data_IF_652980729811
#
_entry.id   IF_652980729811
#
_cell.length_a   1.000
_cell.length_b   1.000
_cell.length_c   1.000
_cell.angle_alpha   90.00
_cell.angle_beta   90.00
_cell.angle_gamma   90.00
#
_symmetry.space_group_name_H-M   'P 1'
#
loop_
_entity.id
_entity.type
_entity.pdbx_description
1 polymer ?
#
# COMPACT_ATOMS: atom_id res chain seq x y z
N UNK A 1 -1.36 -6.05 4.55
CA UNK A 1 -1.48 -6.35 3.50
C UNK A 1 -1.38 -8.49 4.59
N UNK A 2 -2.39 -9.48 4.21
CA UNK A 2 -2.47 -11.16 4.36
C UNK A 2 -0.72 -11.34 4.22
N UNK A 3 -0.39 -12.34 4.72
CA UNK A 3 0.72 -13.22 4.70
C UNK A 3 0.95 -14.32 4.09
N UNK A 4 1.15 -15.21 3.50
CA UNK A 4 0.96 -15.86 2.19
C UNK A 4 2.12 -16.93 2.13
N UNK A 5 3.15 -16.43 2.28
CA UNK A 5 4.36 -17.45 2.30
C UNK A 5 5.27 -17.00 1.25
N UNK A 6 7.02 -17.02 1.63
CA UNK A 6 7.78 -16.27 0.88
C UNK A 6 7.59 -17.10 -0.42
N UNK A 7 8.00 -16.22 -1.32
CA UNK A 7 8.55 -16.87 -3.13
C UNK A 7 7.48 -17.34 -3.72
N UNK A 8 5.67 -17.00 -3.44
CA UNK A 8 4.65 -17.25 -3.60
C UNK A 8 4.32 -16.26 -4.72
N UNK A 9 3.58 -16.75 -5.59
CA UNK A 9 2.96 -15.80 -6.70
C UNK A 9 2.39 -14.45 -6.10
N UNK A 10 2.15 -13.49 -6.56
CA UNK A 10 1.33 -12.26 -6.21
C UNK A 10 1.79 -12.22 -4.86
N UNK A 11 3.26 -12.51 -4.20
CA UNK A 11 3.45 -11.90 -2.96
C UNK A 11 4.64 -10.78 -3.11
N UNK A 12 5.00 -10.22 -1.92
CA UNK A 12 6.41 -9.40 -2.18
C UNK A 12 7.16 -10.20 -1.63
N UNK A 13 9.02 -9.79 -1.47
CA UNK A 13 9.75 -10.99 -1.40
C UNK A 13 9.59 -11.13 0.27
N UNK A 14 8.91 -10.41 1.36
CA UNK A 14 9.19 -11.17 2.38
C UNK A 14 7.68 -12.51 2.66
N UNK A 15 7.01 -12.31 1.33
CA UNK A 15 5.60 -13.42 1.33
C UNK A 15 4.46 -12.48 1.90
N UNK A 16 4.11 -11.36 1.74
CA UNK A 16 2.87 -10.69 2.00
C UNK A 16 2.06 -10.38 0.72
N UNK A 17 1.13 -10.47 0.34
CA UNK A 17 -0.06 -10.34 -0.33
C UNK A 17 0.18 -8.78 -1.16
N UNK A 18 0.36 -9.08 -2.66
CA UNK A 18 0.71 -7.55 -3.62
C UNK A 18 -0.71 -7.34 -4.23
N UNK A 19 -1.41 -7.89 -3.90
CA UNK A 19 -3.28 -7.20 -4.43
C UNK A 19 -4.06 -6.48 -4.18
N UNK A 20 -4.11 -5.22 -5.17
CA UNK A 20 -4.28 -3.83 -5.31
C UNK A 20 -6.05 -4.02 -4.44
N UNK A 21 -6.28 -4.62 -5.16
CA UNK A 21 -8.29 -5.13 -5.18
C UNK A 21 -8.40 -5.49 -3.56
N UNK A 22 -7.49 -6.28 -3.03
CA UNK A 22 -8.15 -6.59 -1.49
C UNK A 22 -7.56 -5.47 -0.84
N UNK A 23 -6.43 -4.44 -1.16
CA UNK A 23 -5.96 -3.48 -0.07
C UNK A 23 -7.46 -2.50 -0.34
N UNK A 24 -8.05 -2.00 -1.49
CA UNK A 24 -8.85 -1.63 -1.85
C UNK A 24 -9.74 -1.33 -0.96
N UNK A 25 -10.71 -2.79 -1.04
CA UNK A 25 -11.72 -3.54 -0.30
C UNK A 25 -11.45 -2.93 1.23
N UNK A 26 -10.04 -3.48 1.83
CA UNK A 26 -9.93 -3.38 3.44
C UNK A 26 -9.98 -1.63 3.67
N UNK A 27 -9.30 -1.15 2.72
CA UNK A 27 -10.00 0.67 3.03
C UNK A 27 -11.23 1.19 2.40
N UNK A 28 -11.93 0.72 1.63
CA UNK A 28 -13.45 0.90 1.91
C UNK A 28 -14.13 0.49 3.14
N UNK A 29 -13.91 -0.75 3.26
CA UNK A 29 -14.39 -1.04 4.91
C UNK A 29 -14.18 -0.64 6.02
N UNK A 30 -12.78 -0.12 6.43
CA UNK A 30 -12.31 0.19 7.44
C UNK A 30 -12.29 1.60 7.19
N UNK A 31 -12.04 2.47 5.82
CA UNK A 31 -12.16 4.10 6.09
C UNK A 31 -13.04 4.84 5.02
N UNK A 32 -14.63 4.59 4.77
CA UNK A 32 -15.24 4.85 3.76
C UNK A 32 -16.07 6.20 3.77
N UNK A 33 -15.33 7.06 4.20
CA UNK A 33 -15.11 8.24 4.71
C UNK A 33 -14.18 9.16 3.62
N UNK A 34 -12.98 8.35 3.64
CA UNK A 34 -11.50 8.64 2.78
C UNK A 34 -11.58 9.11 1.99
N UNK A 35 -12.66 8.04 1.05
CA UNK A 35 -12.80 7.68 -0.50
C UNK A 35 -13.82 8.35 -0.74
N UNK A 36 -13.97 9.29 -1.83
CA UNK A 36 -14.75 10.01 -2.60
C UNK A 36 -16.13 8.93 -3.24
N UNK A 37 -16.87 9.26 -3.81
CA UNK A 37 -18.12 8.67 -4.47
C UNK A 37 -17.37 7.93 -5.96
N UNK A 38 -16.76 8.96 -6.71
CA UNK A 38 -15.99 8.61 -7.66
C UNK A 38 -14.71 7.47 -7.81
N UNK A 39 -13.93 7.82 -6.51
CA UNK A 39 -13.02 6.77 -6.31
C UNK A 39 -13.67 5.47 -5.91
N UNK A 40 -14.86 5.38 -5.02
CA UNK A 40 -15.58 4.36 -4.94
C UNK A 40 -15.80 3.69 -6.11
N UNK A 41 -16.52 4.38 -7.15
CA UNK A 41 -17.00 3.42 -8.26
C UNK A 41 -15.81 3.42 -9.49
N UNK A 42 -14.78 3.55 -9.21
CA UNK A 42 -13.53 2.90 -9.39
C UNK A 42 -12.86 2.28 -9.12
N UNK A 43 -12.68 2.09 -7.86
CA UNK A 43 -12.39 0.83 -7.19
C UNK A 43 -12.99 -0.63 -7.21
N UNK A 44 -14.41 -0.30 -7.28
CA UNK A 44 -15.67 -0.95 -8.22
C UNK A 44 -15.30 -1.62 -9.28
N UNK A 45 -15.04 -0.90 -10.06
CA UNK A 45 -14.41 -1.29 -11.44
C UNK A 45 -13.07 -2.14 -11.27
N UNK A 46 -12.51 -2.16 -10.34
CA UNK A 46 -11.07 -2.36 -10.54
C UNK A 46 -10.01 -1.83 -10.96
N UNK A 47 -10.18 -0.52 -10.77
CA UNK A 47 -9.19 0.59 -10.89
C UNK A 47 -8.82 1.11 -9.38
N UNK A 48 -7.70 1.48 -9.60
CA UNK A 48 -7.27 2.50 -8.53
C UNK A 48 -7.65 3.84 -8.30
N UNK A 49 -7.95 4.53 -7.29
CA UNK A 49 -8.96 6.16 -6.91
C UNK A 49 -7.64 6.59 -6.88
N UNK A 50 -7.36 7.92 -7.22
CA UNK A 50 -7.20 9.34 -7.12
C UNK A 50 -6.84 9.76 -5.81
N UNK A 51 -5.89 10.69 -5.91
CA UNK A 51 -5.36 11.50 -4.79
C UNK A 51 -6.46 13.13 -5.05
N UNK A 52 -7.93 12.75 -4.58
CA UNK A 52 -8.64 13.83 -4.98
C UNK A 52 -8.63 14.65 -4.01
N UNK A 53 -9.68 15.66 -4.00
CA UNK A 53 -10.02 17.05 -2.25
C UNK A 53 -10.29 15.58 -1.59
N UNK A 54 -11.58 14.62 -1.23
CA UNK A 54 -11.56 14.11 -0.18
C UNK A 54 -10.64 12.71 0.75
N UNK A 55 -9.55 12.73 -0.52
CA UNK A 55 -8.75 11.87 0.33
C UNK A 55 -7.69 12.49 0.61
N UNK A 56 -6.88 13.93 0.28
CA UNK A 56 -6.29 15.15 0.83
C UNK A 56 -6.76 15.47 2.18
N UNK A 57 -8.24 15.94 2.01
CA UNK A 57 -8.75 15.83 3.38
C UNK A 57 -8.60 14.85 4.99
N UNK A 58 -8.65 14.27 4.81
CA UNK A 58 -8.14 12.94 5.78
C UNK A 58 -6.35 12.19 5.63
N UNK A 59 -5.66 12.79 4.57
CA UNK A 59 -4.36 12.29 4.69
C UNK A 59 -3.53 13.70 3.67
N UNK A 60 -3.85 14.76 4.90
CA UNK A 60 -3.07 16.37 4.62
C UNK A 60 -1.90 16.24 4.40
N UNK A 61 -1.02 14.98 4.13
CA UNK A 61 0.30 14.91 3.69
C UNK A 61 0.49 14.68 2.90
N UNK A 62 -0.73 14.40 1.48
CA UNK A 62 -0.68 14.53 0.35
C UNK A 62 -1.28 15.64 -0.54
N UNK A 63 -1.43 16.50 0.50
CA UNK A 63 -2.29 17.79 0.23
C UNK A 63 -1.20 18.99 -0.56
N UNK A 64 -0.46 18.38 -1.17
CA UNK A 64 0.29 19.07 -2.56
C UNK A 64 0.34 18.96 -3.64
N UNK A 65 0.35 20.38 -4.49
CA UNK A 65 -0.47 20.88 -5.60
C UNK A 65 -0.24 19.79 -6.80
N UNK A 66 1.45 19.80 -6.57
CA UNK A 66 2.07 18.72 -7.77
C UNK A 66 1.51 16.63 -7.55
N UNK A 67 1.12 16.65 -6.60
CA UNK A 67 0.41 14.71 -6.14
C UNK A 67 -1.17 14.92 -6.29
N UNK A 68 -1.69 16.49 -7.04
CA UNK A 68 -3.31 16.19 -6.72
C UNK A 68 -3.60 15.48 -8.19
N UNK A 69 -4.29 14.48 -7.79
CA UNK A 69 -5.17 13.62 -8.89
C UNK A 69 -3.88 12.47 -9.56
N UNK A 70 -3.05 12.79 -8.56
CA UNK A 70 -1.99 11.22 -9.20
C UNK A 70 -2.68 10.06 -8.81
N UNK A 71 -3.03 9.02 -9.66
CA UNK A 71 -3.16 7.79 -9.16
C UNK A 71 -2.61 7.31 -7.90
N UNK A 72 -3.56 6.89 -6.97
CA UNK A 72 -3.04 6.57 -5.46
C UNK A 72 -2.62 4.70 -6.31
N UNK A 73 -1.28 4.40 -5.27
CA UNK A 73 -1.21 2.79 -5.53
C UNK A 73 -0.91 2.35 -3.69
N UNK A 74 -0.93 0.89 -3.74
CA UNK A 74 -0.68 0.65 -2.50
C UNK A 74 0.81 0.46 -2.19
N UNK A 75 1.57 0.92 -1.64
CA UNK A 75 2.56 0.57 -1.17
C UNK A 75 2.93 -0.11 0.24
N UNK A 76 3.93 -0.90 -0.13
CA UNK A 76 3.99 -1.96 1.09
C UNK A 76 5.51 -1.18 2.37
N UNK A 77 5.17 -0.76 3.30
CA UNK A 77 6.07 0.15 4.47
C UNK A 77 7.53 -0.52 4.53
N UNK A 78 8.38 -0.50 4.26
CA UNK A 78 9.72 -0.77 4.23
C UNK A 78 9.91 -2.28 4.03
N UNK A 79 9.18 -2.52 2.52
CA UNK A 79 9.05 -4.05 2.27
C UNK A 79 8.15 -5.01 2.93
N UNK A 80 7.81 -4.21 3.95
CA UNK A 80 6.98 -6.14 4.98
C UNK A 80 5.13 -5.76 4.93
N UNK A 81 4.44 -6.04 5.88
CA UNK A 81 2.99 -6.53 6.00
C UNK A 81 2.32 -5.23 5.54
N UNK A 82 3.29 -4.43 6.53
CA UNK A 82 1.86 -3.25 6.47
C UNK A 82 1.66 -2.21 5.23
N UNK A 83 0.67 -2.04 4.64
CA UNK A 83 0.87 -0.97 3.40
C UNK A 83 -0.41 0.40 3.93
N UNK A 84 0.18 1.04 2.75
CA UNK A 84 -0.85 2.59 2.95
C UNK A 84 -0.90 3.07 1.66
N UNK A 85 -1.56 3.51 0.90
CA UNK A 85 -1.92 4.77 -0.25
C UNK A 85 -1.20 5.79 -0.46
N UNK A 86 -0.50 5.73 -1.72
CA UNK A 86 0.50 6.79 -1.39
C UNK A 86 0.38 7.12 -3.26
N UNK A 87 0.21 8.69 -3.28
CA UNK A 87 0.30 9.15 -5.20
C UNK A 87 1.37 8.50 -5.84
N UNK A 88 1.10 8.23 -7.26
CA UNK A 88 2.23 7.54 -7.76
C UNK A 88 3.46 7.96 -7.97
N UNK A 89 3.84 9.23 -7.93
CA UNK A 89 4.94 10.38 -8.31
C UNK A 89 5.06 10.24 -6.93
N UNK A 90 5.16 9.70 -5.68
CA UNK A 90 6.04 9.32 -4.67
C UNK A 90 6.46 7.52 -4.75
N UNK A 91 6.06 7.06 -5.44
CA UNK A 91 6.77 5.80 -5.50
C UNK A 91 6.78 5.24 -7.41
N UNK A 92 8.15 6.00 -7.60
CA UNK A 92 8.52 5.46 -8.98
C UNK A 92 9.23 3.73 -9.21
N UNK A 93 8.92 2.73 -9.50
CA UNK A 93 9.15 1.56 -9.42
C UNK A 93 9.55 1.20 -7.68
N UNK A 94 11.17 0.84 -7.60
CA UNK A 94 11.86 0.86 -6.51
C UNK A 94 12.39 1.91 -5.88
N UNK A 95 12.09 2.93 -6.24
CA UNK A 95 12.98 4.43 -6.07
C UNK A 95 11.99 5.45 -5.42
N UNK A 96 12.05 6.16 -4.88
CA UNK A 96 11.15 7.39 -4.14
C UNK A 96 11.06 7.11 -2.93
N UNK A 97 10.01 6.56 -2.13
CA UNK A 97 9.78 6.49 -1.05
C UNK A 97 10.40 5.30 -0.26
N UNK A 98 10.60 4.14 -1.35
CA UNK A 98 11.42 2.88 -0.78
C UNK A 98 13.11 3.64 -0.73
N UNK A 99 13.74 4.44 -1.26
CA UNK A 99 15.21 4.90 -1.03
C UNK A 99 14.72 5.47 0.68
N UNK A 100 14.00 6.40 0.56
CA UNK A 100 14.28 7.39 2.13
C UNK A 100 13.42 6.26 3.31
N UNK A 101 13.03 5.19 2.93
CA UNK A 101 12.36 4.01 4.08
C UNK A 101 13.88 2.90 4.19
N UNK A 102 15.09 3.19 3.12
CA UNK A 102 16.20 2.56 3.73
C UNK A 102 17.12 3.33 4.34
N UNK A 103 17.16 4.73 3.77
CA UNK A 103 17.55 5.81 4.68
C UNK A 103 17.33 5.76 5.77
N UNK A 104 16.54 5.81 6.34
CA UNK A 104 15.76 5.84 7.51
C UNK A 104 15.59 4.62 8.34
N UNK A 105 16.23 3.82 8.10
CA UNK A 105 16.41 2.10 8.47
C UNK A 105 15.10 1.73 8.90
N UNK A 106 14.14 1.64 7.98
CA UNK A 106 12.87 1.12 7.98
C UNK A 106 12.29 0.02 7.08
N UNK A 107 13.64 -0.33 6.54
CA UNK A 107 13.39 -1.57 5.50
C UNK A 107 13.98 -2.39 5.95
N UNK A 108 12.71 -3.90 6.03
CA UNK A 108 12.88 -4.77 6.83
C UNK A 108 13.19 -4.96 8.68
N UNK A 109 12.42 -3.69 8.35
CA UNK A 109 12.33 -3.45 10.20
C UNK A 109 11.09 -4.43 11.03
N UNK A 110 10.43 -4.87 9.66
CA UNK A 110 9.38 -6.02 10.80
C UNK A 110 9.72 -7.69 9.55
N UNK A 111 10.63 -8.00 9.31
CA UNK A 111 10.95 -9.21 8.57
C UNK A 111 11.20 -10.26 9.87
N UNK A 112 11.29 -9.80 10.88
CA UNK A 112 11.42 -11.04 12.54
C UNK A 112 9.44 -12.04 11.85
N UNK A 113 8.67 -10.69 11.46
CA UNK A 113 7.11 -11.21 11.60
C UNK A 113 7.03 -12.57 10.53
N UNK A 114 6.88 -11.53 9.41
CA UNK A 114 7.14 -12.74 7.97
C UNK A 114 8.36 -14.05 8.37
N UNK A 115 9.73 -14.48 9.06
CA UNK A 115 10.00 -15.49 9.35
C UNK A 115 9.33 -16.02 10.49
N UNK A 116 8.72 -15.65 11.46
CA UNK A 116 7.90 -16.30 12.48
C UNK A 116 6.73 -17.14 11.46
N UNK A 117 6.01 -16.03 10.52
CA UNK A 117 4.63 -16.93 9.82
C UNK A 117 5.57 -18.08 9.20
N UNK A 118 6.47 -17.83 8.19
CA UNK A 118 6.52 -18.75 7.34
C UNK A 118 6.97 -20.22 8.23
N UNK A 119 7.66 -19.94 9.17
CA UNK A 119 7.57 -21.53 10.30
C UNK A 119 6.63 -21.83 10.70
N UNK A 120 5.34 -21.46 10.43
CA UNK A 120 3.93 -22.34 10.84
C UNK A 120 3.32 -22.26 9.56
N UNK A 121 3.51 -22.05 8.08
CA UNK A 121 3.18 -22.41 7.00
C UNK A 121 4.14 -23.45 6.40
N UNK A 122 5.17 -23.97 6.70
CA UNK A 122 6.44 -24.94 6.88
C UNK A 122 6.10 -26.14 7.55
N UNK A 123 5.34 -26.39 8.28
CA UNK A 123 4.67 -27.75 8.80
C UNK A 123 3.74 -28.48 8.48
#
# INVERSE_FOLDING_TARGET
>A
MPYVGKGKNGTNSEGWLRDKDYYWKEVMDKYPESISKANKQKIELGFSPINDKQFREHFPQFNIKELNNDTLIHHHIGGGGQAVAVPSKLHPGSGGIHNAEKEAGIWGSDSQYAELLEKYLNK
#
